data_IF_415393876771
#
_entry.id   IF_415393876771
#
_cell.length_a   1.000
_cell.length_b   1.000
_cell.length_c   1.000
_cell.angle_alpha   90.00
_cell.angle_beta   90.00
_cell.angle_gamma   90.00
#
_symmetry.space_group_name_H-M   'P 1'
#
loop_
_entity.id
_entity.type
_entity.pdbx_description
1 polymer ?
#
# COMPACT_ATOMS: atom_id res chain seq x y z
N UNK A 1 28.73 34.38 -4.82
CA UNK A 1 27.49 33.03 -4.13
C UNK A 1 26.79 32.68 -5.37
N UNK A 2 26.69 31.42 -5.56
CA UNK A 2 25.79 31.00 -6.81
C UNK A 2 24.80 30.06 -6.27
N UNK A 3 23.32 30.46 -6.50
CA UNK A 3 22.63 29.82 -5.96
C UNK A 3 22.45 28.61 -7.10
N UNK A 4 22.22 27.17 -5.84
CA UNK A 4 22.10 26.04 -6.40
C UNK A 4 20.72 26.04 -6.07
N UNK A 5 20.02 25.60 -7.25
CA UNK A 5 18.32 25.24 -7.58
C UNK A 5 18.25 24.34 -7.27
N UNK A 6 17.09 23.66 -5.98
CA UNK A 6 17.00 22.52 -5.67
C UNK A 6 16.27 21.94 -6.70
N UNK A 7 16.97 20.82 -7.09
CA UNK A 7 16.04 19.89 -8.60
C UNK A 7 15.53 18.94 -7.73
N UNK A 8 13.77 19.18 -7.32
CA UNK A 8 13.09 17.98 -6.33
C UNK A 8 12.75 17.03 -8.32
N UNK A 9 12.83 15.80 -7.13
CA UNK A 9 12.98 14.44 -8.20
C UNK A 9 11.84 13.94 -8.08
N UNK A 10 11.15 13.79 -8.67
CA UNK A 10 9.47 13.16 -8.97
C UNK A 10 9.40 11.71 -9.02
N UNK A 11 9.33 10.69 -8.28
CA UNK A 11 9.66 8.99 -8.56
C UNK A 11 8.25 8.98 -9.35
N UNK A 12 7.85 8.81 -10.19
CA UNK A 12 6.73 8.70 -10.56
C UNK A 12 6.71 7.55 -11.61
N UNK A 13 6.53 6.10 -10.68
CA UNK A 13 6.87 4.87 -11.14
C UNK A 13 4.96 4.85 -12.64
N UNK A 14 4.60 5.49 -13.17
CA UNK A 14 3.48 5.79 -13.86
C UNK A 14 4.26 5.07 -15.63
N UNK A 15 4.95 4.78 -15.59
CA UNK A 15 5.83 3.58 -16.61
C UNK A 15 5.40 2.41 -16.76
N UNK A 16 4.70 1.62 -16.15
CA UNK A 16 4.81 0.05 -16.37
C UNK A 16 3.31 -0.17 -17.23
N UNK A 17 3.14 0.11 -18.51
CA UNK A 17 2.23 -0.13 -19.24
C UNK A 17 2.76 -1.20 -19.82
N UNK A 18 1.98 -2.49 -19.37
CA UNK A 18 2.50 -3.64 -20.11
C UNK A 18 1.88 -3.94 -21.45
N UNK A 19 2.59 -3.78 -22.51
CA UNK A 19 2.03 -4.22 -23.85
C UNK A 19 2.23 -5.54 -24.01
N UNK A 20 1.96 -6.87 -23.88
CA UNK A 20 1.48 -8.13 -24.70
C UNK A 20 0.50 -8.39 -25.56
N UNK A 21 0.40 -8.36 -27.10
CA UNK A 21 -0.42 -8.70 -27.56
C UNK A 21 -1.43 -9.87 -27.55
N UNK A 22 -2.37 -9.75 -26.96
CA UNK A 22 -3.20 -10.85 -26.62
C UNK A 22 -3.56 -11.87 -28.14
N UNK A 23 -3.37 -13.12 -28.68
CA UNK A 23 -3.51 -13.80 -29.36
C UNK A 23 -5.08 -13.98 -29.41
N UNK A 24 -5.78 -13.31 -30.41
CA UNK A 24 -7.62 -13.67 -30.57
C UNK A 24 -7.86 -14.65 -31.31
N UNK A 25 -8.45 -15.90 -30.58
CA UNK A 25 -9.42 -17.08 -30.76
C UNK A 25 -10.46 -16.56 -30.30
N UNK A 26 -11.50 -16.24 -31.85
CA UNK A 26 -12.67 -16.84 -32.12
C UNK A 26 -13.53 -17.87 -31.30
N UNK A 27 -14.09 -17.82 -30.59
CA UNK A 27 -15.33 -18.66 -30.63
C UNK A 27 -16.56 -18.35 -29.81
N UNK A 28 -17.79 -18.26 -30.97
CA UNK A 28 -19.19 -17.68 -30.95
C UNK A 28 -19.91 -18.51 -30.12
N UNK A 29 -21.00 -17.93 -29.71
CA UNK A 29 -22.05 -18.49 -28.93
C UNK A 29 -22.74 -20.13 -29.39
N UNK A 30 -23.74 -20.37 -28.67
CA UNK A 30 -24.68 -21.02 -29.06
C UNK A 30 -25.61 -21.18 -27.57
N UNK A 31 -27.14 -21.40 -27.71
CA UNK A 31 -27.89 -21.14 -26.45
C UNK A 31 -28.78 -22.21 -27.65
N UNK A 32 -28.71 -23.38 -26.57
CA UNK A 32 -30.22 -23.88 -26.08
C UNK A 32 -30.97 -25.12 -27.50
N UNK A 33 -31.53 -26.21 -27.37
CA UNK A 33 -32.40 -26.79 -27.43
C UNK A 33 -33.11 -27.22 -28.48
N UNK A 34 -33.41 -28.60 -28.61
CA UNK A 34 -34.57 -29.79 -28.77
C UNK A 34 -34.38 -31.06 -30.00
N UNK A 35 -35.38 -31.83 -29.34
CA UNK A 35 -35.44 -33.33 -29.53
C UNK A 35 -36.11 -33.17 -31.65
N UNK A 36 -35.64 -34.26 -32.19
CA UNK A 36 -36.47 -35.38 -32.69
C UNK A 36 -35.44 -36.50 -33.10
N UNK A 37 -36.21 -37.54 -33.06
CA UNK A 37 -36.52 -39.14 -33.68
C UNK A 37 -36.89 -38.92 -35.09
N UNK A 38 -36.57 -39.69 -36.55
CA UNK A 38 -37.62 -39.69 -37.02
C UNK A 38 -37.10 -40.42 -38.76
N UNK A 39 -36.38 -41.32 -39.24
CA UNK A 39 -36.87 -41.95 -41.01
C UNK A 39 -36.41 -41.23 -42.02
N UNK A 40 -35.96 -41.99 -42.88
CA UNK A 40 -35.73 -42.47 -44.03
C UNK A 40 -36.36 -41.33 -45.35
N UNK A 41 -35.03 -41.18 -45.86
CA UNK A 41 -35.60 -41.66 -47.66
C UNK A 41 -34.84 -41.19 -48.83
N UNK A 42 -34.47 -42.04 -50.03
CA UNK A 42 -33.47 -42.08 -50.57
C UNK A 42 -33.19 -40.65 -51.52
N UNK A 43 -32.22 -40.93 -52.88
CA UNK A 43 -32.42 -39.75 -53.32
C UNK A 43 -31.87 -38.56 -53.57
N UNK A 44 -30.87 -37.92 -54.50
CA UNK A 44 -29.91 -38.38 -56.01
C UNK A 44 -30.11 -37.17 -56.70
N UNK A 45 -28.65 -37.09 -57.35
CA UNK A 45 -28.75 -35.90 -58.46
C UNK A 45 -27.89 -34.37 -58.38
N UNK A 46 -27.02 -34.38 -59.02
CA UNK A 46 -26.60 -32.94 -59.88
C UNK A 46 -27.05 -32.11 -59.39
N UNK A 47 -25.60 -31.04 -59.05
CA UNK A 47 -24.68 -30.88 -59.96
C UNK A 47 -24.52 -29.72 -61.10
N UNK A 48 -23.25 -28.75 -60.80
CA UNK A 48 -22.79 -27.67 -61.74
C UNK A 48 -21.52 -26.96 -61.18
N UNK A 49 -20.17 -27.33 -61.94
CA UNK A 49 -19.38 -26.17 -61.58
C UNK A 49 -19.70 -25.05 -62.67
N UNK A 50 -19.33 -23.95 -62.28
CA UNK A 50 -18.81 -22.70 -63.13
C UNK A 50 -17.54 -22.39 -62.97
N UNK A 51 -16.60 -22.55 -63.28
CA UNK A 51 -15.39 -21.42 -63.40
C UNK A 51 -15.36 -20.42 -63.94
N UNK A 52 -15.12 -19.57 -63.85
CA UNK A 52 -14.49 -18.31 -64.80
C UNK A 52 -13.43 -17.22 -64.13
N UNK A 53 -12.08 -17.05 -64.86
CA UNK A 53 -11.01 -16.51 -64.53
C UNK A 53 -11.13 -15.53 -65.14
N UNK A 54 -10.96 -13.99 -64.32
CA UNK A 54 -10.40 -13.06 -65.30
C UNK A 54 -8.93 -12.28 -64.43
N UNK A 55 -7.91 -12.45 -65.20
CA UNK A 55 -6.65 -11.45 -64.34
C UNK A 55 -6.36 -10.23 -64.80
N UNK A 56 -6.32 -9.06 -64.26
CA UNK A 56 -5.84 -7.47 -64.80
C UNK A 56 -4.42 -7.20 -63.62
N UNK A 57 -4.15 -6.77 -64.26
CA UNK A 57 -2.74 -6.01 -63.90
C UNK A 57 -2.85 -4.94 -62.67
N UNK A 58 -1.50 -4.51 -62.26
CA UNK A 58 -1.57 -3.50 -60.64
C UNK A 58 -1.50 -2.45 -61.53
N UNK A 59 -2.23 -1.37 -60.37
CA UNK A 59 -2.10 0.19 -60.49
C UNK A 59 -1.15 0.03 -59.71
N UNK A 60 0.04 0.91 -59.94
CA UNK A 60 1.08 1.67 -59.06
C UNK A 60 0.56 2.68 -58.23
N UNK A 61 0.36 2.75 -57.06
CA UNK A 61 0.22 4.02 -56.04
C UNK A 61 1.13 4.71 -55.34
N UNK A 62 1.70 6.13 -55.78
CA UNK A 62 2.47 6.82 -55.61
C UNK A 62 2.48 6.46 -53.58
N UNK A 63 3.75 6.54 -53.13
CA UNK A 63 3.82 6.86 -52.04
C UNK A 63 4.06 8.56 -51.41
N UNK A 64 3.44 9.09 -50.80
CA UNK A 64 3.32 10.14 -50.36
C UNK A 64 4.03 9.95 -48.73
N UNK A 65 5.16 10.31 -48.61
CA UNK A 65 5.87 10.65 -47.67
C UNK A 65 5.72 11.48 -46.45
N UNK A 66 5.17 10.42 -45.34
CA UNK A 66 4.46 11.39 -44.27
C UNK A 66 5.79 11.64 -43.47
N UNK A 67 6.66 12.67 -42.85
CA UNK A 67 7.34 12.53 -41.59
C UNK A 67 6.86 12.25 -40.50
N UNK A 68 6.84 11.19 -39.84
CA UNK A 68 6.42 11.08 -38.76
C UNK A 68 7.78 11.76 -38.01
N UNK A 69 7.48 12.49 -37.41
CA UNK A 69 8.81 12.91 -36.68
C UNK A 69 7.93 12.17 -34.78
N UNK A 70 8.80 11.05 -35.24
CA UNK A 70 8.68 9.93 -33.93
C UNK A 70 9.28 11.24 -32.62
N UNK A 71 8.96 12.00 -31.98
CA UNK A 71 8.87 12.38 -30.59
C UNK A 71 9.00 10.93 -29.82
N UNK A 72 10.55 10.28 -29.83
CA UNK A 72 11.02 9.26 -29.27
C UNK A 72 11.03 9.99 -27.71
N UNK A 73 10.12 10.30 -27.14
CA UNK A 73 10.36 10.38 -25.69
C UNK A 73 11.33 9.66 -24.82
N UNK A 74 12.76 9.67 -24.93
CA UNK A 74 13.64 9.37 -24.06
C UNK A 74 13.33 9.44 -22.58
N UNK A 75 12.84 9.51 -21.81
CA UNK A 75 12.11 8.92 -20.38
C UNK A 75 13.78 8.31 -20.19
N UNK A 76 14.53 9.40 -19.53
CA UNK A 76 15.65 9.20 -19.18
C UNK A 76 15.49 7.72 -17.72
N UNK A 77 15.36 6.81 -17.95
CA UNK A 77 15.37 6.01 -16.84
C UNK A 77 16.26 6.03 -15.41
N UNK A 78 16.02 7.13 -14.61
CA UNK A 78 17.03 7.17 -13.13
C UNK A 78 17.42 5.63 -12.67
N UNK A 79 18.31 5.44 -12.55
CA UNK A 79 18.87 4.14 -11.67
C UNK A 79 17.73 3.66 -11.26
N UNK A 80 17.40 2.26 -10.49
CA UNK A 80 16.02 2.23 -9.51
C UNK A 80 17.01 1.89 -8.58
N UNK A 81 16.41 2.49 -7.28
CA UNK A 81 16.89 2.49 -5.75
C UNK A 81 17.85 1.18 -5.30
N UNK A 82 18.62 0.64 -4.79
CA UNK A 82 19.19 0.01 -4.32
C UNK A 82 18.48 -0.87 -3.35
N UNK A 83 18.10 0.15 -2.32
CA UNK A 83 16.97 -0.21 -1.29
C UNK A 83 15.37 0.23 -1.12
N UNK A 84 14.54 0.09 -0.58
CA UNK A 84 13.50 1.32 0.00
C UNK A 84 13.37 0.76 1.24
N UNK A 85 13.28 1.92 1.98
CA UNK A 85 13.38 2.11 3.04
C UNK A 85 11.92 2.45 3.86
N UNK A 86 11.26 1.70 4.34
CA UNK A 86 9.70 2.29 4.55
C UNK A 86 9.62 2.81 6.31
N UNK A 87 9.14 3.90 6.61
CA UNK A 87 8.59 3.66 8.14
C UNK A 87 7.27 2.67 8.37
N UNK A 88 6.64 2.18 9.56
CA UNK A 88 5.83 1.28 10.18
C UNK A 88 4.74 2.45 10.31
N UNK A 89 4.73 2.89 11.01
CA UNK A 89 3.55 4.31 11.36
C UNK A 89 3.24 5.20 10.29
N UNK A 90 2.14 5.48 9.89
CA UNK A 90 1.01 6.04 9.29
C UNK A 90 1.96 5.47 7.17
N UNK A 91 3.18 5.10 7.32
CA UNK A 91 3.35 4.70 5.83
C UNK A 91 2.85 2.95 5.36
N UNK A 92 3.15 2.18 5.92
CA UNK A 92 2.75 1.05 6.19
C UNK A 92 1.46 0.57 6.17
N UNK A 93 0.52 0.62 7.57
CA UNK A 93 -0.51 1.26 7.93
C UNK A 93 -0.59 2.37 8.60
N UNK A 94 -2.30 2.75 8.96
CA UNK A 94 -2.57 4.14 9.71
C UNK A 94 -2.37 3.75 10.94
N UNK A 95 -1.47 3.38 11.48
CA UNK A 95 -2.03 2.91 13.23
C UNK A 95 -3.00 3.86 14.06
N UNK A 96 -2.64 5.16 13.93
CA UNK A 96 -3.02 5.95 14.61
C UNK A 96 -4.90 5.98 14.55
N UNK A 97 -5.10 6.27 13.21
CA UNK A 97 -6.52 6.49 12.42
C UNK A 97 -7.37 5.04 12.53
N UNK A 98 -6.71 4.22 12.23
CA UNK A 98 -7.05 2.94 11.66
C UNK A 98 -7.12 1.94 12.48
N UNK A 99 -5.96 1.90 13.49
CA UNK A 99 -5.70 1.06 14.87
C UNK A 99 -5.79 1.56 16.03
N UNK A 100 -5.39 2.71 16.75
CA UNK A 100 -5.32 3.14 17.70
C UNK A 100 -6.78 3.83 18.32
N UNK A 101 -7.16 4.17 17.55
CA UNK A 101 -8.72 4.84 17.53
C UNK A 101 -9.76 4.21 17.89
N UNK A 102 -9.87 3.07 16.38
CA UNK A 102 -10.54 2.05 16.43
C UNK A 102 -10.58 1.10 17.53
N UNK A 103 -9.47 0.56 18.67
CA UNK A 103 -9.25 0.22 19.79
C UNK A 103 -9.45 0.77 20.87
N UNK A 104 -9.81 2.10 21.23
CA UNK A 104 -9.68 2.87 21.55
C UNK A 104 -11.96 2.75 21.47
N UNK A 105 -12.51 3.29 20.84
CA UNK A 105 -13.72 2.81 20.53
C UNK A 105 -14.31 1.26 20.85
N UNK A 106 -13.61 0.93 20.13
CA UNK A 106 -14.12 -0.71 20.37
C UNK A 106 -14.07 -0.88 22.30
N UNK A 107 -12.81 -0.61 22.75
CA UNK A 107 -13.05 -0.64 24.32
C UNK A 107 -14.11 0.46 25.05
N UNK A 108 -14.25 1.59 24.71
CA UNK A 108 -15.19 2.05 25.04
C UNK A 108 -16.89 1.75 24.59
N UNK A 109 -17.06 0.94 23.66
CA UNK A 109 -17.99 0.22 23.74
C UNK A 109 -18.06 -0.98 24.64
N UNK A 110 -17.53 -2.02 24.85
CA UNK A 110 -17.41 -3.34 25.46
C UNK A 110 -17.46 -2.67 26.90
N UNK A 111 -17.10 -1.66 27.53
CA UNK A 111 -17.25 -0.94 28.20
C UNK A 111 -18.91 0.01 28.59
N UNK A 112 -19.73 0.41 27.72
CA UNK A 112 -20.54 1.00 27.16
C UNK A 112 -20.39 2.22 27.91
N UNK A 113 -19.54 3.02 27.93
CA UNK A 113 -19.56 4.20 28.21
C UNK A 113 -19.68 5.51 27.35
N UNK A 114 -20.65 4.68 26.24
CA UNK A 114 -21.58 5.98 25.21
C UNK A 114 -20.76 7.15 24.62
N UNK A 115 -19.07 6.44 24.42
CA UNK A 115 -18.10 7.66 24.12
C UNK A 115 -17.46 7.36 22.08
N UNK A 116 -17.41 7.82 21.50
CA UNK A 116 -16.77 7.19 20.04
C UNK A 116 -15.74 8.68 19.81
N UNK A 117 -14.93 8.18 19.48
CA UNK A 117 -13.77 9.25 19.19
C UNK A 117 -13.83 9.20 17.51
N UNK A 118 -13.91 10.07 16.91
CA UNK A 118 -14.11 10.41 15.38
C UNK A 118 -12.77 10.24 14.93
N UNK A 119 -12.63 10.72 13.67
CA UNK A 119 -10.98 10.90 13.08
C UNK A 119 -10.85 12.01 13.54
N UNK A 120 -12.06 13.43 13.41
CA UNK A 120 -11.37 14.74 13.75
C UNK A 120 -11.32 15.04 15.26
N UNK A 121 -11.65 14.32 16.02
CA UNK A 121 -11.43 14.55 17.50
C UNK A 121 -10.17 13.75 18.03
N UNK A 122 -9.90 12.54 17.21
CA UNK A 122 -9.13 11.93 17.51
C UNK A 122 -8.14 12.52 17.58
N UNK A 123 -7.62 13.23 16.09
CA UNK A 123 -6.67 14.19 15.73
C UNK A 123 -6.03 15.18 16.74
N UNK A 124 -7.92 15.82 17.05
CA UNK A 124 -6.74 17.05 18.23
C UNK A 124 -6.41 16.40 19.56
N UNK A 125 -7.16 15.08 20.00
CA UNK A 125 -6.65 14.49 20.91
C UNK A 125 -5.12 13.60 20.67
N UNK A 126 -4.70 13.63 19.61
CA UNK A 126 -3.48 12.95 19.53
C UNK A 126 -2.03 14.68 19.74
N UNK A 127 -2.74 15.44 19.96
CA UNK A 127 -1.87 16.78 20.34
C UNK A 127 -1.58 16.69 22.10
N UNK A 128 -2.32 15.65 23.09
CA UNK A 128 -1.97 15.44 23.76
C UNK A 128 -1.42 13.83 24.38
N UNK A 129 -0.22 13.66 24.85
CA UNK A 129 1.10 12.68 24.84
C UNK A 129 0.52 11.56 25.78
N UNK A 130 0.91 10.31 25.39
CA UNK A 130 0.39 9.20 26.39
C UNK A 130 -1.24 8.55 26.06
N UNK A 131 -1.24 7.51 26.00
CA UNK A 131 -2.74 6.89 26.34
C UNK A 131 -3.91 7.01 26.89
N UNK A 132 -2.90 7.06 28.23
CA UNK A 132 -4.24 7.08 29.54
C UNK A 132 -4.16 8.60 30.13
N UNK A 133 -3.30 9.88 29.72
CA UNK A 133 -3.38 10.89 29.69
C UNK A 133 -4.36 11.48 29.02
N UNK A 134 -4.85 11.31 27.79
CA UNK A 134 -5.36 11.45 26.67
C UNK A 134 -7.01 11.22 26.85
N UNK A 135 -7.44 10.15 27.59
CA UNK A 135 -8.39 9.76 27.99
C UNK A 135 -8.98 10.27 29.44
N UNK A 136 -7.83 10.47 30.20
CA UNK A 136 -8.10 11.30 31.26
C UNK A 136 -8.46 12.70 31.10
N UNK A 137 -8.09 13.13 30.08
CA UNK A 137 -7.92 14.72 29.88
C UNK A 137 -9.30 14.91 29.08
N UNK A 138 -10.23 14.16 27.92
CA UNK A 138 -11.21 13.93 27.28
C UNK A 138 -12.38 13.56 28.63
N UNK A 139 -12.25 12.74 29.27
CA UNK A 139 -13.30 12.87 30.51
C UNK A 139 -13.38 13.92 31.53
N UNK A 140 -12.12 14.28 31.80
CA UNK A 140 -11.81 15.47 32.84
C UNK A 140 -12.56 17.01 31.94
N UNK A 141 -12.94 17.04 30.21
CA UNK A 141 -13.03 17.99 29.55
C UNK A 141 -14.60 18.08 29.07
N UNK A 142 -14.75 16.85 29.12
CA UNK A 142 -16.11 16.22 28.27
C UNK A 142 -17.12 16.09 29.75
N UNK A 143 -17.03 15.34 30.67
CA UNK A 143 -17.21 14.91 31.77
C UNK A 143 -16.88 13.18 31.74
N UNK A 144 -16.96 12.59 32.86
CA UNK A 144 -16.82 11.43 32.99
C UNK A 144 -17.98 10.62 32.85
N UNK A 145 -17.91 9.35 32.18
CA UNK A 145 -18.77 8.30 32.17
C UNK A 145 -19.76 8.11 33.18
N UNK A 146 -21.14 7.60 33.39
CA UNK A 146 -21.95 7.42 34.32
C UNK A 146 -21.49 6.76 35.10
N UNK A 147 -20.76 5.50 34.58
CA UNK A 147 -20.05 4.24 35.46
C UNK A 147 -19.08 3.98 35.76
N UNK A 148 -18.10 5.36 35.86
CA UNK A 148 -17.00 5.88 36.10
C UNK A 148 -16.65 5.64 37.43
N UNK A 149 -15.59 6.03 38.38
CA UNK A 149 -15.36 5.89 39.80
C UNK A 149 -15.51 7.03 40.44
N UNK A 150 -15.77 7.61 41.48
CA UNK A 150 -15.89 8.96 42.03
C UNK A 150 -14.63 9.45 42.45
N UNK A 151 -13.81 8.61 43.12
CA UNK A 151 -12.34 9.20 43.91
C UNK A 151 -11.15 9.55 42.72
N UNK A 152 -10.47 9.94 42.52
CA UNK A 152 -8.89 9.97 41.90
C UNK A 152 -8.37 8.67 41.93
N UNK A 153 -8.37 8.66 42.40
CA UNK A 153 -6.91 7.37 42.81
C UNK A 153 -8.21 5.56 41.88
N UNK A 154 -9.41 5.49 41.90
CA UNK A 154 -10.11 4.67 41.72
C UNK A 154 -10.32 5.19 39.53
N UNK A 155 -10.05 6.33 39.76
CA UNK A 155 -10.47 7.11 38.11
C UNK A 155 -9.09 6.71 37.38
N UNK A 156 -7.65 6.89 38.28
CA UNK A 156 -6.82 6.19 37.68
C UNK A 156 -6.62 5.55 37.14
N UNK A 157 -7.19 4.05 38.24
CA UNK A 157 -7.10 2.79 37.87
C UNK A 157 -8.49 2.15 36.92
N UNK A 158 -9.57 2.65 36.48
CA UNK A 158 -9.94 2.55 35.46
C UNK A 158 -9.80 3.21 34.31
N UNK A 159 -8.97 4.09 34.02
CA UNK A 159 -7.91 4.51 33.16
C UNK A 159 -7.32 3.74 32.51
N UNK A 160 -6.73 3.12 33.37
CA UNK A 160 -5.25 2.26 33.56
C UNK A 160 -5.74 0.70 32.43
N UNK A 161 -7.51 0.23 33.46
CA UNK A 161 -7.97 -0.90 32.78
C UNK A 161 -8.18 -0.46 31.17
N UNK A 162 -9.16 0.35 31.07
CA UNK A 162 -9.35 0.86 29.45
C UNK A 162 -7.95 0.59 28.70
N UNK A 163 -7.07 1.34 28.97
CA UNK A 163 -5.92 1.14 28.42
C UNK A 163 -5.05 0.06 28.00
N UNK A 164 -5.20 -0.30 29.39
CA UNK A 164 -5.03 -2.33 28.88
C UNK A 164 -5.63 -3.12 27.98
N UNK A 165 -7.09 -2.78 28.02
CA UNK A 165 -7.98 -3.07 27.57
C UNK A 165 -7.79 -3.11 25.91
N UNK A 166 -7.50 -1.46 25.73
CA UNK A 166 -7.53 -1.31 24.16
C UNK A 166 -6.21 -1.58 23.60
N UNK A 167 -5.09 -1.79 24.65
CA UNK A 167 -3.80 -2.61 23.71
C UNK A 167 -3.72 -3.96 23.34
N UNK A 168 -4.90 -4.29 24.20
CA UNK A 168 -5.08 -5.66 23.39
C UNK A 168 -6.00 -5.86 22.67
N UNK A 169 -6.64 -5.38 22.65
CA UNK A 169 -7.44 -4.97 21.36
C UNK A 169 -6.88 -4.44 19.84
N UNK A 170 -5.79 -3.97 20.00
CA UNK A 170 -4.87 -3.10 19.13
C UNK A 170 -3.75 -4.46 18.46
N UNK A 171 -3.38 -4.86 19.43
CA UNK A 171 -2.40 -6.29 19.52
C UNK A 171 -3.56 -6.88 18.16
N UNK A 172 -4.88 -7.33 18.88
CA UNK A 172 -6.16 -8.33 18.07
C UNK A 172 -5.84 -7.84 17.09
N UNK A 173 -6.37 -6.60 16.64
CA UNK A 173 -6.70 -6.29 15.17
C UNK A 173 -5.48 -6.57 14.18
N UNK A 174 -4.40 -6.63 14.55
CA UNK A 174 -3.05 -6.86 14.01
C UNK A 174 -3.16 -8.45 13.69
N UNK A 175 -3.12 -9.33 14.89
CA UNK A 175 -2.89 -10.34 14.63
C UNK A 175 -4.39 -11.25 13.62
N UNK A 176 -5.39 -10.98 13.74
CA UNK A 176 -6.95 -11.27 13.27
C UNK A 176 -7.03 -10.22 11.38
N UNK A 177 -5.52 -9.29 11.06
CA UNK A 177 -5.62 -8.52 9.89
C UNK A 177 -6.99 -7.83 9.64
N UNK A 178 -7.27 -7.08 10.44
CA UNK A 178 -8.38 -5.80 10.60
C UNK A 178 -7.83 -4.76 10.31
N UNK A 179 -6.59 -4.40 10.52
CA UNK A 179 -5.94 -3.39 10.18
C UNK A 179 -5.71 -3.30 9.21
N UNK A 180 -5.91 -2.19 8.12
CA UNK A 180 -5.43 -2.10 6.92
C UNK A 180 -4.36 -1.80 6.28
N UNK A 181 -3.58 -1.91 5.74
CA UNK A 181 -2.23 -1.49 5.02
C UNK A 181 -2.87 -0.05 3.77
N UNK A 182 -2.05 0.63 3.77
CA UNK A 182 -2.41 1.66 3.09
C UNK A 182 -2.05 1.23 1.68
N UNK A 183 -3.34 2.00 1.00
CA UNK A 183 -2.97 2.07 -0.34
C UNK A 183 -1.28 1.72 -1.35
N UNK A 184 -1.75 0.89 -2.26
CA UNK A 184 -0.23 1.33 -2.86
C UNK A 184 0.92 0.52 -2.21
N UNK A 185 0.98 0.31 -0.66
CA UNK A 185 1.87 -0.38 -0.31
C UNK A 185 2.76 -1.69 -0.40
N UNK A 186 1.37 -2.71 -0.93
CA UNK A 186 1.60 -3.96 -1.33
C UNK A 186 1.97 -4.18 -2.65
N UNK A 187 1.54 -3.27 -3.52
CA UNK A 187 2.08 -3.10 -4.84
C UNK A 187 3.24 -2.93 -5.16
N UNK A 188 3.82 -1.78 -4.18
CA UNK A 188 5.01 -1.04 -4.49
C UNK A 188 6.68 -1.78 -3.77
N UNK A 189 5.98 -2.50 -2.45
CA UNK A 189 6.99 -3.42 -2.40
C UNK A 189 7.28 -5.03 -3.56
N UNK A 190 6.25 -5.11 -3.62
CA UNK A 190 6.04 -6.80 -4.27
C UNK A 190 7.18 -6.03 -5.82
N UNK A 191 6.87 -5.48 -6.01
CA UNK A 191 7.30 -4.51 -7.58
C UNK A 191 9.27 -4.09 -7.14
N UNK A 192 9.22 -3.38 -6.01
CA UNK A 192 10.74 -3.37 -5.70
C UNK A 192 11.47 -5.25 -5.36
N UNK A 193 10.70 -6.26 -4.83
CA UNK A 193 11.45 -7.24 -4.44
C UNK A 193 11.49 -8.11 -5.74
N UNK A 194 10.52 -7.62 -7.09
CA UNK A 194 10.77 -8.44 -8.54
C UNK A 194 11.78 -8.08 -9.28
N UNK A 195 12.25 -6.43 -9.10
CA UNK A 195 13.52 -6.35 -9.29
C UNK A 195 14.59 -6.11 -8.77
N UNK A 196 14.61 -7.38 -7.60
CA UNK A 196 15.58 -7.38 -6.57
C UNK A 196 15.92 -5.82 -6.05
N UNK A 197 15.48 -4.69 -5.69
CA UNK A 197 15.46 -3.77 -4.64
C UNK A 197 15.31 -4.53 -3.30
N UNK A 198 16.14 -4.44 -2.75
CA UNK A 198 16.01 -4.54 -1.43
C UNK A 198 15.06 -3.77 -0.52
N UNK A 199 14.23 -4.61 0.43
CA UNK A 199 12.95 -3.67 1.21
C UNK A 199 13.43 -4.08 2.63
N UNK A 200 13.60 -2.56 3.81
CA UNK A 200 13.32 -2.61 5.22
C UNK A 200 12.10 -1.75 5.25
N UNK A 201 11.30 -1.87 6.92
CA UNK A 201 11.25 -1.19 7.37
C UNK A 201 12.01 -0.12 8.69
N UNK A 202 12.08 0.62 9.08
CA UNK A 202 12.66 0.83 9.76
C UNK A 202 11.80 2.29 10.52
N UNK A 203 11.41 1.71 12.32
CA UNK A 203 10.42 2.27 13.10
C UNK A 203 10.96 2.83 14.44
N UNK A 204 10.15 4.00 15.02
CA UNK A 204 10.90 3.99 16.65
C UNK A 204 10.05 3.24 17.45
N UNK A 205 8.70 2.55 16.70
CA UNK A 205 8.04 1.34 17.33
C UNK A 205 8.97 0.34 18.18
N UNK A 206 8.56 -0.35 19.14
CA UNK A 206 9.18 -1.74 19.19
C UNK A 206 8.91 -2.62 18.52
N UNK A 207 9.63 -3.28 18.67
CA UNK A 207 10.00 -4.58 17.30
C UNK A 207 9.19 -5.91 17.42
N UNK A 208 8.50 -5.97 18.62
CA UNK A 208 7.42 -6.73 18.34
C UNK A 208 6.23 -6.41 17.88
N UNK A 209 5.76 -4.99 17.71
CA UNK A 209 4.49 -4.25 17.06
C UNK A 209 4.86 -4.68 15.23
N UNK A 210 6.23 -4.32 15.31
CA UNK A 210 6.15 -3.76 13.71
C UNK A 210 6.45 -5.06 13.17
N UNK A 211 7.26 -6.16 13.94
CA UNK A 211 7.31 -7.38 13.13
C UNK A 211 5.51 -7.96 13.16
N UNK A 212 4.85 -8.10 14.02
CA UNK A 212 3.43 -8.39 14.17
C UNK A 212 2.87 -7.51 12.52
N UNK A 213 2.96 -6.46 12.67
CA UNK A 213 2.40 -5.93 11.23
C UNK A 213 3.23 -6.63 9.57
N UNK A 214 4.53 -6.21 9.70
CA UNK A 214 4.90 -7.21 8.59
C UNK A 214 4.40 -8.49 8.59
N UNK A 215 4.78 -9.46 9.68
CA UNK A 215 4.45 -10.94 9.29
C UNK A 215 2.71 -11.10 9.39
N UNK A 216 1.57 -10.68 9.84
CA UNK A 216 0.32 -10.79 9.98
C UNK A 216 -0.41 -9.81 8.67
N UNK A 217 0.11 -8.55 8.37
CA UNK A 217 -0.65 -7.54 7.44
C UNK A 217 0.34 -8.09 5.33
N UNK A 218 1.24 -7.95 5.82
CA UNK A 218 2.14 -8.33 4.82
C UNK A 218 2.29 -9.48 3.88
N UNK A 219 2.80 -10.13 5.45
CA UNK A 219 2.41 -12.05 5.34
C UNK A 219 3.52 -12.29 5.14
N UNK A 220 3.75 -13.51 5.51
CA UNK A 220 4.85 -14.40 5.68
C UNK A 220 5.92 -14.30 4.69
N UNK A 221 5.48 -14.27 3.32
CA UNK A 221 6.93 -14.59 2.36
C UNK A 221 7.18 -13.49 1.72
N UNK A 222 6.63 -12.09 2.23
CA UNK A 222 7.45 -10.47 2.02
C UNK A 222 8.00 -10.71 3.40
N UNK A 223 7.24 -10.82 4.28
CA UNK A 223 8.07 -10.55 5.95
C UNK A 223 9.56 -11.63 5.84
N UNK A 224 9.77 -12.20 5.01
CA UNK A 224 11.02 -13.13 5.05
C UNK A 224 12.00 -12.80 3.96
N UNK A 225 11.68 -11.62 3.13
CA UNK A 225 12.88 -10.84 2.43
C UNK A 225 12.49 -9.22 2.86
N UNK A 226 12.14 -8.66 4.02
CA UNK A 226 12.33 -7.66 4.61
C UNK A 226 12.45 -7.65 5.68
N UNK A 227 13.90 -6.85 6.06
CA UNK A 227 14.69 -6.87 7.25
C UNK A 227 14.07 -5.69 8.24
N UNK A 228 13.78 -5.90 9.70
CA UNK A 228 13.16 -5.53 10.40
C UNK A 228 13.92 -4.46 11.06
N UNK A 229 14.24 -3.03 11.27
CA UNK A 229 15.03 -2.07 12.86
C UNK A 229 13.95 -1.23 13.01
N UNK A 230 13.58 -1.94 14.20
CA UNK A 230 12.83 -1.73 15.27
C UNK A 230 13.70 -0.85 16.60
N UNK A 231 12.52 -0.16 17.51
CA UNK A 231 12.39 0.20 18.81
C UNK A 231 13.93 0.41 18.94
N UNK A 232 14.64 0.32 20.24
CA UNK A 232 16.28 0.65 20.41
C UNK A 232 17.13 -0.05 19.84
N UNK A 233 16.98 -0.51 19.00
CA UNK A 233 18.19 -0.95 18.31
C UNK A 233 19.45 0.15 17.63
N UNK A 234 18.71 1.70 17.96
CA UNK A 234 19.59 2.98 17.88
C UNK A 234 19.36 3.73 19.08
N UNK A 235 20.22 4.21 19.36
CA UNK A 235 20.20 4.68 21.06
C UNK A 235 19.65 6.25 20.65
N UNK A 236 19.63 6.83 19.61
CA UNK A 236 19.15 8.18 18.62
C UNK A 236 18.07 7.87 17.93
N UNK A 237 16.79 8.36 18.10
CA UNK A 237 15.75 8.12 17.50
C UNK A 237 15.59 9.28 16.55
N UNK A 238 14.40 8.55 15.57
CA UNK A 238 13.93 9.91 14.56
C UNK A 238 13.72 11.04 15.12
N UNK A 239 13.82 12.13 14.99
CA UNK A 239 14.42 12.61 13.59
C UNK A 239 15.69 12.50 13.31
N UNK A 240 16.50 11.47 14.26
CA UNK A 240 17.81 11.43 13.78
C UNK A 240 18.29 10.09 12.85
N UNK A 241 19.15 10.17 11.76
CA UNK A 241 19.03 9.51 10.57
C UNK A 241 19.31 8.18 11.04
N UNK A 242 19.74 7.63 12.12
CA UNK A 242 20.93 6.68 12.86
C UNK A 242 20.07 5.41 12.45
N UNK A 243 19.02 5.29 12.24
CA UNK A 243 18.30 3.78 12.23
C UNK A 243 18.12 3.34 10.73
N UNK A 244 17.97 4.73 9.51
CA UNK A 244 18.17 4.35 8.43
C UNK A 244 19.44 4.02 7.73
N UNK A 245 20.66 4.73 8.60
CA UNK A 245 21.91 4.87 8.36
C UNK A 245 22.23 3.06 8.62
N UNK A 246 22.12 2.50 9.89
CA UNK A 246 21.85 1.49 10.37
C UNK A 246 21.37 0.10 9.25
N UNK A 247 20.51 0.50 8.88
CA UNK A 247 19.44 -0.42 7.76
C UNK A 247 20.20 -0.55 6.24
N UNK A 248 20.93 0.98 6.14
CA UNK A 248 21.73 1.09 4.99
C UNK A 248 22.90 0.00 5.08
N UNK A 249 23.59 0.32 6.26
CA UNK A 249 25.20 -0.54 6.32
C UNK A 249 24.46 -2.16 6.06
N UNK A 250 23.34 -2.50 6.86
CA UNK A 250 23.28 -3.53 7.11
C UNK A 250 22.89 -4.29 5.73
N UNK A 251 22.31 -3.49 5.07
CA UNK A 251 21.56 -3.85 3.39
C UNK A 251 22.57 -4.28 2.86
N UNK A 252 24.02 -3.63 3.28
CA UNK A 252 25.13 -3.11 2.26
C UNK A 252 24.75 -2.75 0.52
N UNK A 253 24.15 -1.44 1.16
CA UNK A 253 23.71 -0.37 -0.32
C UNK A 253 24.28 1.06 0.21
N UNK A 254 24.50 1.73 -0.80
CA UNK A 254 25.07 2.96 -0.56
C UNK A 254 24.27 4.12 0.14
N UNK A 255 24.38 4.88 1.03
CA UNK A 255 23.53 6.28 1.25
C UNK A 255 23.27 7.16 0.59
N UNK A 256 23.58 7.02 -1.08
CA UNK A 256 23.08 8.05 -1.98
C UNK A 256 22.17 7.29 -2.94
N UNK A 257 21.88 5.64 -2.65
CA UNK A 257 21.47 4.92 -3.83
C UNK A 257 20.08 4.40 -2.97
N UNK A 258 19.83 4.44 -1.61
CA UNK A 258 18.28 4.06 -0.93
C UNK A 258 17.47 5.57 -0.85
N UNK A 259 15.97 5.24 -1.01
CA UNK A 259 14.97 6.02 -0.40
C UNK A 259 14.15 5.43 0.34
N UNK A 260 13.95 6.46 0.97
CA UNK A 260 13.07 6.14 2.18
C UNK A 260 11.42 7.05 1.88
N UNK A 261 10.88 5.72 2.62
CA UNK A 261 9.30 5.93 2.12
C UNK A 261 8.97 6.56 3.51
N UNK A 262 8.48 7.95 3.42
CA UNK A 262 7.93 8.79 4.60
C UNK A 262 6.31 8.57 4.43
N UNK A 263 5.95 9.23 5.39
CA UNK A 263 4.24 9.44 5.30
C UNK A 263 4.01 10.49 4.95
N UNK A 264 3.51 10.47 3.66
CA UNK A 264 3.06 12.43 3.01
C UNK A 264 1.61 12.91 4.40
N UNK A 265 1.20 13.69 4.80
CA UNK A 265 0.00 13.87 5.13
C UNK A 265 -0.69 14.47 4.38
N UNK A 266 -1.25 13.69 3.70
CA UNK A 266 -2.56 13.49 2.27
C UNK A 266 -2.35 12.41 1.07
N UNK A 267 -3.55 11.81 1.03
CA UNK A 267 -3.16 10.75 -0.29
C UNK A 267 -2.14 9.64 -0.54
N UNK A 268 -1.80 8.81 -0.10
CA UNK A 268 -1.31 7.56 -1.10
C UNK A 268 -0.63 8.10 -2.20
N UNK A 269 0.36 9.06 -2.62
CA UNK A 269 0.87 9.63 -3.51
C UNK A 269 2.45 9.83 -3.32
N UNK A 270 3.61 9.01 -3.68
CA UNK A 270 4.79 9.07 -3.36
C UNK A 270 5.57 10.51 -3.99
N UNK A 271 5.31 11.26 -3.59
CA UNK A 271 5.93 12.73 -3.66
C UNK A 271 6.90 13.01 -3.17
N UNK A 272 7.55 12.52 -2.14
CA UNK A 272 8.82 12.98 -1.71
C UNK A 272 10.08 11.44 -0.95
N UNK A 273 10.71 10.67 -2.16
CA UNK A 273 11.78 10.41 -2.40
C UNK A 273 13.27 11.42 -1.90
N UNK A 274 13.51 11.51 -0.57
CA UNK A 274 15.04 12.17 -0.70
C UNK A 274 15.98 10.93 -0.81
N UNK A 275 16.64 11.41 -1.94
CA UNK A 275 18.38 10.60 -1.60
C UNK A 275 18.57 11.22 -0.41
N UNK A 276 19.42 10.58 0.26
CA UNK A 276 20.18 11.10 1.36
C UNK A 276 21.49 12.07 0.95
N UNK A 277 21.76 13.38 0.96
CA UNK A 277 22.54 13.96 0.65
C UNK A 277 24.02 13.42 1.93
#
# INVERSE_FOLDING_TARGET
MASMASMAVCYSLATLSSTKPLLSHKKTTSIANLKSHGRNLQSSLVGAKLAISKTTRPLSSRRLGTSSSEVTCSTSASPLPSALLFDCDGVLVDTEKDGHRVSYNETFKEKELSVTWDVDLYAELLKIGGGKERMTAYFNKMGWPKNAPKSEEERKAFVASLHKRKTELFAALIEKRLLPLRPGVVKLIDQALAEGVKVAVCSTSVEKAVSAIVTFLLGPERAEKIKIFAGDVVARKKPDPAIYELAANTLGVDPSRYCRVLAQISDATIQHVQPTQ
#
